data_IF_565389602107
#
_entry.id   IF_565389602107
#
_cell.length_a   1.000
_cell.length_b   1.000
_cell.length_c   1.000
_cell.angle_alpha   90.00
_cell.angle_beta   90.00
_cell.angle_gamma   90.00
#
_symmetry.space_group_name_H-M   'P 1'
#
loop_
_entity.id
_entity.type
_entity.pdbx_description
1 polymer ?
#
# COMPACT_ATOMS: atom_id res chain seq x y z
N UNK A 1 -6.51 -5.11 28.03
CA UNK A 1 -5.29 -4.89 27.46
C UNK A 1 -5.05 -5.97 26.57
N UNK A 2 -5.21 -7.16 26.05
CA UNK A 2 -5.19 -8.01 25.34
C UNK A 2 -6.09 -7.76 24.04
N UNK A 3 -7.17 -7.33 23.93
CA UNK A 3 -7.41 -6.56 23.15
C UNK A 3 -7.49 -5.80 22.05
N UNK A 4 -6.07 -5.43 22.08
CA UNK A 4 -4.98 -3.95 21.49
C UNK A 4 -4.41 -5.37 20.50
N UNK A 5 -3.73 -6.27 21.25
CA UNK A 5 -2.59 -6.79 20.51
C UNK A 5 -3.04 -7.66 19.29
N UNK A 6 -4.40 -8.56 19.31
CA UNK A 6 -4.76 -8.59 18.38
C UNK A 6 -5.73 -7.92 17.88
N UNK A 7 -6.17 -7.07 17.29
CA UNK A 7 -6.59 -6.13 16.22
C UNK A 7 -4.90 -5.73 16.01
N UNK A 8 -3.96 -5.46 16.23
CA UNK A 8 -2.40 -5.19 15.19
C UNK A 8 -2.31 -6.48 14.74
N UNK A 9 -2.68 -7.23 15.11
CA UNK A 9 -2.17 -8.82 14.01
C UNK A 9 -2.87 -8.94 13.40
N UNK A 10 -4.39 -8.46 13.17
CA UNK A 10 -4.99 -8.67 12.15
C UNK A 10 -5.07 -7.69 10.60
N UNK A 11 -4.60 -6.67 11.45
CA UNK A 11 -3.92 -5.43 10.69
C UNK A 11 -2.91 -5.44 9.68
N UNK A 12 -1.67 -6.13 10.40
CA UNK A 12 -0.41 -6.69 9.01
C UNK A 12 -0.90 -7.74 8.47
N UNK A 13 -1.54 -9.01 9.13
CA UNK A 13 -2.05 -10.17 8.06
C UNK A 13 -2.96 -9.41 6.86
N UNK A 14 -4.00 -8.79 7.15
CA UNK A 14 -5.04 -8.38 6.57
C UNK A 14 -3.85 -7.40 5.05
N UNK A 15 -2.98 -6.22 5.80
CA UNK A 15 -2.19 -5.80 4.98
C UNK A 15 -1.30 -6.94 3.61
N UNK A 16 -0.23 -8.01 4.42
CA UNK A 16 0.06 -9.04 3.66
C UNK A 16 -0.73 -9.66 3.30
N UNK A 17 -1.91 -10.01 3.48
CA UNK A 17 -2.62 -10.68 1.90
C UNK A 17 -3.48 -10.47 1.19
N UNK A 18 -3.82 -9.24 0.65
CA UNK A 18 -4.16 -8.18 0.16
C UNK A 18 -3.21 -8.14 -1.21
N UNK A 19 -2.33 -7.35 -0.28
CA UNK A 19 -1.28 -7.23 -1.23
C UNK A 19 -0.54 -8.39 -1.90
N UNK A 20 -0.27 -9.37 -1.44
CA UNK A 20 -0.14 -11.26 -2.06
C UNK A 20 -1.30 -11.26 -3.09
N UNK A 21 -2.54 -10.87 -2.32
CA UNK A 21 -3.59 -11.68 -4.06
C UNK A 21 -3.85 -10.30 -4.95
N UNK A 22 -3.33 -9.12 -4.63
CA UNK A 22 -3.53 -7.96 -5.77
C UNK A 22 -2.12 -8.29 -6.67
N UNK A 23 -1.36 -9.04 -6.05
CA UNK A 23 -0.11 -9.11 -7.01
C UNK A 23 0.01 -10.36 -7.51
N UNK A 24 -0.86 -11.17 -6.84
CA UNK A 24 -0.60 -12.37 -7.97
C UNK A 24 -1.92 -12.39 -8.65
N UNK A 25 -3.08 -11.30 -9.00
CA UNK A 25 -4.41 -11.25 -9.72
C UNK A 25 -3.55 -10.75 -11.13
N UNK A 26 -2.52 -9.26 -10.49
CA UNK A 26 -1.61 -8.70 -11.37
C UNK A 26 -0.56 -9.92 -12.42
N UNK A 27 0.38 -10.37 -11.50
CA UNK A 27 1.32 -11.54 -12.48
C UNK A 27 0.25 -12.62 -12.83
N UNK A 28 -0.87 -13.00 -12.69
CA UNK A 28 -2.11 -13.86 -13.02
C UNK A 28 -2.25 -13.38 -14.65
N UNK A 29 -2.72 -12.35 -14.80
CA UNK A 29 -3.44 -11.32 -15.75
C UNK A 29 -1.86 -10.62 -16.67
N UNK A 30 -0.95 -9.70 -16.09
CA UNK A 30 -0.51 -9.10 -16.95
C UNK A 30 0.96 -9.81 -17.26
N UNK A 31 1.52 -10.94 -16.36
CA UNK A 31 2.89 -11.50 -17.05
C UNK A 31 3.35 -12.46 -17.79
N UNK A 32 1.89 -13.31 -17.78
CA UNK A 32 2.15 -15.04 -18.29
C UNK A 32 1.56 -14.87 -19.55
N UNK A 33 0.63 -13.45 -20.05
CA UNK A 33 -0.50 -13.91 -21.16
C UNK A 33 0.60 -12.89 -21.99
N UNK A 34 0.69 -13.48 -23.18
CA UNK A 34 1.17 -13.00 -24.51
C UNK A 34 0.44 -11.97 -25.09
N UNK A 35 1.42 -10.56 -25.13
CA UNK A 35 0.11 -9.65 -25.48
C UNK A 35 0.01 -8.71 -24.48
N UNK A 36 0.38 -8.54 -23.27
CA UNK A 36 0.38 -8.07 -21.76
C UNK A 36 1.40 -7.55 -21.44
N UNK A 37 2.40 -7.35 -22.01
CA UNK A 37 3.89 -7.21 -21.32
C UNK A 37 4.12 -5.71 -20.84
N UNK A 38 3.22 -4.96 -21.87
CA UNK A 38 3.29 -3.54 -20.80
C UNK A 38 2.50 -3.14 -19.61
N UNK A 39 1.76 -4.03 -19.23
CA UNK A 39 1.09 -4.01 -17.81
C UNK A 39 2.17 -3.95 -16.97
N UNK A 40 3.02 -4.83 -17.38
CA UNK A 40 4.30 -5.52 -16.10
C UNK A 40 4.91 -4.34 -15.59
N UNK A 41 5.14 -3.00 -16.48
CA UNK A 41 5.26 -1.70 -15.87
C UNK A 41 4.58 -0.99 -14.99
N UNK A 42 3.83 -1.42 -15.24
CA UNK A 42 2.26 -0.93 -13.99
C UNK A 42 2.18 -1.54 -12.66
N UNK A 43 2.87 -2.76 -12.30
CA UNK A 43 2.15 -3.48 -11.87
C UNK A 43 2.69 -3.05 -9.88
N UNK A 44 3.80 -2.35 -10.19
CA UNK A 44 4.45 -1.40 -8.87
C UNK A 44 3.44 0.14 -8.86
N UNK A 45 3.33 0.42 -9.56
CA UNK A 45 2.24 1.50 -9.63
C UNK A 45 0.67 1.25 -8.84
N UNK A 46 0.25 0.34 -10.00
CA UNK A 46 -1.24 -0.10 -9.37
C UNK A 46 -1.27 -0.52 -7.41
N UNK A 47 0.05 -1.09 -7.65
CA UNK A 47 0.36 -1.66 -5.68
C UNK A 47 0.12 -0.06 -4.82
N UNK A 48 0.66 1.01 -5.21
CA UNK A 48 1.50 2.40 -4.45
C UNK A 48 -0.01 2.97 -4.43
N UNK A 49 -0.68 2.99 -5.80
CA UNK A 49 -1.81 3.84 -5.99
C UNK A 49 -2.93 2.92 -5.15
N UNK A 50 -3.05 2.26 -4.90
CA UNK A 50 -4.24 1.42 -3.82
C UNK A 50 -3.89 2.03 -2.43
N UNK A 51 -2.79 1.80 -1.78
CA UNK A 51 -2.29 2.68 -0.92
C UNK A 51 -2.50 3.76 -0.94
N UNK A 52 -2.43 4.34 -2.05
CA UNK A 52 -2.47 6.31 -1.78
C UNK A 52 -4.02 6.20 -1.69
N UNK A 53 -4.86 5.54 -2.38
CA UNK A 53 -6.83 5.40 -2.39
C UNK A 53 -6.74 5.26 -0.51
N UNK A 54 -6.33 4.49 -0.27
CA UNK A 54 -6.85 3.98 1.53
C UNK A 54 -6.42 5.12 1.93
N UNK A 55 -4.98 6.03 1.62
CA UNK A 55 -4.56 7.43 2.58
C UNK A 55 -5.61 8.25 2.44
N UNK A 56 -6.00 8.22 1.43
CA UNK A 56 -6.56 9.66 0.62
C UNK A 56 -8.22 9.50 0.74
N UNK A 57 -8.45 8.76 1.00
CA UNK A 57 -10.40 8.25 1.02
C UNK A 57 -10.79 9.18 2.40
N UNK A 58 -10.07 9.27 3.71
CA UNK A 58 -10.45 10.03 4.77
C UNK A 58 -11.55 8.88 5.21
N UNK A 59 -11.67 7.35 5.36
CA UNK A 59 -12.63 6.95 5.88
C UNK A 59 -13.53 6.73 4.63
N UNK A 60 -13.97 7.22 3.61
CA UNK A 60 -15.02 6.76 2.79
C UNK A 60 -15.05 5.95 1.66
N UNK A 61 -15.39 4.89 1.82
CA UNK A 61 -15.62 3.62 0.75
C UNK A 61 -15.66 4.33 -0.59
N UNK A 62 -17.41 5.09 -0.46
CA UNK A 62 -17.40 5.76 -2.26
C UNK A 62 -15.52 6.28 -2.72
N UNK A 63 -15.37 7.15 -2.08
CA UNK A 63 -13.90 8.10 -2.06
C UNK A 63 -12.66 7.43 -2.87
N UNK A 64 -12.64 6.34 -1.64
CA UNK A 64 -11.89 4.70 -2.07
C UNK A 64 -11.96 4.52 -3.56
N UNK A 65 -12.95 3.93 -3.74
CA UNK A 65 -13.88 3.63 -5.15
C UNK A 65 -13.04 4.58 -6.03
N UNK A 66 -13.77 5.75 -6.20
CA UNK A 66 -13.67 6.36 -7.12
C UNK A 66 -12.17 6.77 -7.45
N UNK A 67 -11.45 7.07 -6.21
CA UNK A 67 -9.82 7.10 -6.66
C UNK A 67 -9.04 5.81 -7.49
N UNK A 68 -9.75 4.77 -6.57
CA UNK A 68 -9.53 3.24 -7.47
C UNK A 68 -9.73 3.07 -9.17
N UNK A 69 -10.73 3.56 -8.83
CA UNK A 69 -11.40 3.37 -11.01
C UNK A 69 -10.48 4.28 -11.68
N UNK A 70 -10.30 5.36 -10.89
CA UNK A 70 -9.53 6.78 -11.70
C UNK A 70 -8.03 6.22 -12.17
N UNK A 71 -7.63 4.88 -11.64
CA UNK A 71 -6.58 4.60 -12.20
C UNK A 71 -6.13 4.64 -13.62
N UNK A 72 -7.98 3.62 -14.31
CA UNK A 72 -8.05 2.78 -15.29
C UNK A 72 -8.07 4.09 -16.62
N UNK A 73 -7.85 5.31 -16.20
CA UNK A 73 -8.10 6.48 -16.71
C UNK A 73 -6.78 6.83 -16.68
N UNK A 74 -5.94 7.00 -15.56
CA UNK A 74 -4.97 7.56 -15.73
C UNK A 74 -3.57 6.57 -16.49
N UNK A 75 -3.90 5.06 -16.50
CA UNK A 75 -2.63 4.45 -16.93
C UNK A 75 -3.02 4.68 -18.99
N UNK A 76 -4.35 5.41 -19.24
CA UNK A 76 -4.02 5.60 -20.65
C UNK A 76 -4.37 6.54 -21.01
N UNK A 77 -3.06 7.40 -20.40
CA UNK A 77 -3.22 9.03 -20.31
C UNK A 77 -4.26 9.90 -20.02
N UNK A 78 -5.68 9.60 -19.90
CA UNK A 78 -6.98 10.25 -19.48
C UNK A 78 -6.85 10.65 -18.41
N UNK A 79 -6.72 12.33 -17.79
CA UNK A 79 -6.08 12.58 -16.46
C UNK A 79 -7.59 13.94 -15.96
N UNK A 80 -8.27 13.29 -16.64
CA UNK A 80 -9.73 13.97 -16.23
C UNK A 80 -11.12 13.11 -17.21
N UNK A 81 -11.68 12.82 -16.07
CA UNK A 81 -13.14 12.48 -16.77
C UNK A 81 -14.27 12.26 -15.72
N UNK A 82 -15.55 12.18 -15.78
CA UNK A 82 -16.52 12.21 -15.25
C UNK A 82 -16.84 11.07 -13.89
N UNK A 83 -16.89 11.34 -12.80
CA UNK A 83 -17.32 10.36 -11.91
C UNK A 83 -18.51 9.52 -12.31
N UNK A 84 -18.80 8.57 -11.53
CA UNK A 84 -20.32 7.50 -12.00
C UNK A 84 -21.67 8.30 -11.30
N UNK A 85 -21.87 9.27 -10.80
CA UNK A 85 -22.96 9.86 -10.74
C UNK A 85 -23.55 11.33 -11.73
N UNK A 86 -22.03 11.05 -12.39
CA UNK A 86 -22.61 11.84 -13.81
C UNK A 86 -22.66 13.64 -13.53
N UNK A 87 -21.96 14.04 -12.38
CA UNK A 87 -21.73 15.54 -11.83
C UNK A 87 -21.11 15.63 -11.09
N UNK A 88 -20.33 14.82 -10.58
CA UNK A 88 -18.86 15.03 -10.61
C UNK A 88 -17.29 14.84 -11.59
N UNK A 89 -16.35 15.63 -11.25
CA UNK A 89 -15.46 15.31 -12.27
C UNK A 89 -13.87 15.06 -11.13
N UNK A 90 -13.87 13.52 -11.67
CA UNK A 90 -12.10 12.84 -11.16
C UNK A 90 -11.24 13.33 -12.03
N UNK A 91 -10.01 13.41 -11.38
CA UNK A 91 -9.06 13.97 -12.13
C UNK A 91 -8.10 13.32 -11.25
N UNK A 92 -6.52 13.23 -11.64
CA UNK A 92 -5.01 12.51 -11.17
C UNK A 92 -4.80 13.84 -10.07
N UNK A 93 -4.16 12.93 -9.04
CA UNK A 93 -3.67 14.23 -7.67
C UNK A 93 -2.64 14.21 -8.05
N UNK A 94 -1.84 14.63 -9.11
CA UNK A 94 -0.35 14.82 -9.33
C UNK A 94 0.01 16.19 -10.34
N UNK A 95 1.30 16.81 -9.87
CA UNK A 95 1.40 17.92 -11.24
C UNK A 95 1.62 17.42 -12.14
N UNK A 96 2.03 18.32 -13.59
CA UNK A 96 2.85 17.53 -14.52
C UNK A 96 4.21 16.14 -13.98
N UNK A 97 4.13 15.14 -14.36
CA UNK A 97 4.96 14.45 -14.04
C UNK A 97 6.24 14.73 -15.04
N UNK A 98 7.52 14.64 -14.17
CA UNK A 98 8.63 14.64 -15.06
C UNK A 98 9.17 13.79 -15.74
N UNK A 99 10.35 13.85 -17.14
CA UNK A 99 10.41 12.74 -18.05
C UNK A 99 10.98 11.55 -17.04
N UNK A 100 11.43 11.68 -16.04
CA UNK A 100 12.16 10.68 -15.38
C UNK A 100 10.67 9.69 -14.67
N UNK A 101 10.42 10.03 -14.09
CA UNK A 101 8.61 10.13 -13.34
C UNK A 101 7.71 9.40 -14.46
N UNK A 102 7.41 9.69 -15.53
CA UNK A 102 6.43 9.32 -16.59
C UNK A 102 7.56 8.81 -18.09
N UNK A 103 8.71 7.33 -17.15
CA UNK A 103 9.32 6.75 -17.32
C UNK A 103 8.31 5.12 -18.84
N UNK A 104 7.17 5.04 -18.23
CA UNK A 104 6.52 4.80 -18.82
C UNK A 104 5.23 4.36 -19.70
N UNK A 105 5.29 3.49 -20.99
CA UNK A 105 4.70 3.07 -21.31
C UNK A 105 2.98 3.31 -21.00
N UNK A 106 2.16 4.13 -22.00
CA UNK A 106 1.06 4.23 -21.77
C UNK A 106 0.34 2.87 -22.18
N UNK A 107 -0.74 2.65 -21.78
CA UNK A 107 -1.53 1.28 -22.38
C UNK A 107 -2.39 2.01 -23.38
N UNK A 108 -2.54 1.51 -24.39
CA UNK A 108 -3.59 1.51 -25.19
C UNK A 108 -5.34 1.36 -24.82
N UNK A 109 -5.94 2.17 -24.57
CA UNK A 109 -7.11 2.46 -24.47
C UNK A 109 -8.12 0.80 -25.29
N UNK A 110 -8.78 0.03 -24.02
CA UNK A 110 -9.30 -0.87 -24.79
C UNK A 110 -8.48 -2.40 -25.01
N UNK A 111 -7.05 -2.20 -25.17
CA UNK A 111 -6.00 -3.09 -25.28
C UNK A 111 -6.49 -4.23 -24.42
N UNK A 112 -5.80 -5.49 -24.81
CA UNK A 112 -5.66 -6.73 -24.05
C UNK A 112 -5.25 -5.84 -22.64
N UNK A 113 -4.12 -5.59 -22.27
CA UNK A 113 -3.56 -4.87 -21.31
C UNK A 113 -4.64 -3.77 -20.32
N UNK A 114 -5.05 -3.43 -21.08
CA UNK A 114 -5.85 -2.59 -20.14
C UNK A 114 -7.13 -3.40 -19.87
N UNK A 115 -7.78 -3.87 -20.57
CA UNK A 115 -8.67 -4.64 -20.26
C UNK A 115 -8.64 -5.66 -19.31
N UNK A 116 -7.52 -6.48 -18.94
CA UNK A 116 -6.60 -7.34 -18.20
C UNK A 116 -6.63 -6.58 -17.00
N UNK A 117 -6.33 -4.89 -16.95
CA UNK A 117 -6.44 -4.22 -15.68
C UNK A 117 -7.58 -4.03 -15.12
N UNK A 118 -8.81 -3.52 -16.33
CA UNK A 118 -10.21 -3.47 -15.68
C UNK A 118 -10.88 -4.51 -15.11
N UNK A 119 -10.14 -5.77 -15.27
CA UNK A 119 -10.70 -7.05 -14.83
C UNK A 119 -10.53 -7.06 -12.97
N UNK A 120 -8.88 -6.52 -13.09
CA UNK A 120 -8.34 -6.15 -11.66
C UNK A 120 -9.41 -5.40 -10.90
N UNK A 121 -9.01 -4.29 -11.58
CA UNK A 121 -9.88 -2.71 -10.82
C UNK A 121 -11.24 -2.90 -10.51
N UNK A 122 -12.32 -3.27 -11.42
CA UNK A 122 -13.30 -3.80 -11.41
C UNK A 122 -13.84 -5.20 -10.36
N UNK A 123 -13.12 -5.78 -9.96
CA UNK A 123 -13.36 -7.12 -9.40
C UNK A 123 -14.39 -7.14 -8.16
N UNK A 124 -15.25 -7.73 -8.40
CA UNK A 124 -16.63 -7.40 -7.32
C UNK A 124 -15.98 -7.66 -5.86
N UNK A 125 -15.29 -8.84 -5.63
CA UNK A 125 -14.92 -9.21 -4.82
C UNK A 125 -13.77 -7.87 -3.99
N UNK A 126 -12.84 -7.32 -4.63
CA UNK A 126 -11.85 -6.79 -4.29
C UNK A 126 -12.85 -5.22 -3.91
N UNK A 127 -13.76 -4.90 -4.42
CA UNK A 127 -14.46 -3.49 -4.31
C UNK A 127 -15.48 -3.32 -3.05
N UNK A 128 -16.06 -4.52 -2.92
CA UNK A 128 -16.84 -5.06 -1.53
C UNK A 128 -15.86 -5.25 -0.14
N UNK A 129 -14.57 -5.45 -0.27
CA UNK A 129 -13.50 -5.44 1.02
C UNK A 129 -13.03 -4.09 0.87
N UNK A 130 -12.90 -3.28 -0.45
CA UNK A 130 -12.39 -1.61 0.12
C UNK A 130 -12.79 -0.90 1.84
N UNK A 131 -13.65 -1.29 1.83
CA UNK A 131 -14.36 -0.92 3.60
C UNK A 131 -13.04 -1.01 4.80
N UNK A 132 -12.81 -2.27 4.46
CA UNK A 132 -11.40 -2.85 5.44
C UNK A 132 -10.38 -1.61 5.92
N UNK A 133 -9.85 -1.23 4.21
CA UNK A 133 -9.02 -0.71 3.88
C UNK A 133 -8.90 1.21 4.22
N UNK A 134 -10.15 1.66 4.25
CA UNK A 134 -10.35 3.11 4.57
C UNK A 134 -9.45 4.08 5.45
N UNK A 135 -9.39 2.79 6.60
CA UNK A 135 -8.54 3.42 7.69
C UNK A 135 -7.34 3.56 7.60
N UNK A 136 -6.43 3.95 6.38
CA UNK A 136 -5.18 3.51 6.55
C UNK A 136 -4.24 4.10 7.67
N UNK A 137 -3.31 2.42 8.15
CA UNK A 137 -2.65 3.08 9.12
C UNK A 137 -1.37 2.62 8.85
N UNK A 138 -0.21 3.89 9.32
CA UNK A 138 1.10 3.12 8.73
C UNK A 138 2.23 2.17 9.83
N UNK A 139 2.19 0.92 9.53
CA UNK A 139 2.82 -0.13 9.90
C UNK A 139 3.88 0.05 10.49
N UNK A 140 4.92 0.96 9.24
CA UNK A 140 6.92 1.32 9.69
C UNK A 140 7.20 1.37 11.01
N UNK A 141 6.09 2.11 11.71
CA UNK A 141 6.74 2.76 13.06
C UNK A 141 6.59 1.10 13.88
N UNK A 142 5.55 0.84 13.97
CA UNK A 142 5.30 -0.36 14.49
C UNK A 142 6.35 -1.41 14.07
N UNK A 143 6.77 -1.59 13.33
CA UNK A 143 7.73 -2.41 12.94
C UNK A 143 9.44 -2.14 13.10
N UNK A 144 9.50 -0.94 13.18
CA UNK A 144 10.31 -0.27 13.47
C UNK A 144 10.95 -0.71 15.23
N UNK A 145 9.58 -0.38 15.61
CA UNK A 145 9.74 -0.45 16.98
C UNK A 145 9.91 -2.22 17.44
N UNK A 146 9.11 -2.73 16.62
CA UNK A 146 9.49 -4.09 17.15
C UNK A 146 10.77 -4.86 16.66
N UNK A 147 11.53 -4.00 15.86
CA UNK A 147 12.67 -4.61 15.35
C UNK A 147 13.75 -4.62 16.90
N UNK A 148 13.39 -3.02 17.27
CA UNK A 148 14.24 -2.23 18.38
C UNK A 148 13.97 -3.44 19.74
N UNK A 149 12.60 -3.72 20.02
CA UNK A 149 12.40 -4.74 20.78
C UNK A 149 12.96 -5.75 20.31
N UNK A 150 13.47 -6.50 19.66
CA UNK A 150 14.07 -7.65 19.47
C UNK A 150 15.55 -7.76 19.81
N UNK A 151 16.04 -6.49 20.07
CA UNK A 151 17.57 -6.55 20.43
C UNK A 151 17.45 -6.72 21.86
N UNK A 152 16.29 -6.20 23.01
CA UNK A 152 16.05 -6.25 24.36
C UNK A 152 15.56 -7.28 24.70
N UNK A 153 14.65 -8.51 23.90
CA UNK A 153 14.13 -9.47 23.71
C UNK A 153 13.96 -10.26 22.43
N UNK A 154 15.37 -10.59 22.38
CA UNK A 154 15.19 -11.78 20.94
C UNK A 154 13.91 -12.99 21.10
N UNK A 155 13.77 -14.12 19.97
CA UNK A 155 12.63 -14.80 20.30
C UNK A 155 13.24 -16.17 20.88
N UNK A 156 14.79 -15.95 21.06
CA UNK A 156 15.33 -17.33 20.98
C UNK A 156 15.36 -17.66 22.45
N UNK A 157 15.44 -16.70 23.22
CA UNK A 157 15.72 -16.85 25.07
C UNK A 157 14.34 -16.74 25.57
N UNK A 158 14.15 -17.47 26.41
CA UNK A 158 13.07 -17.64 27.47
C UNK A 158 13.36 -16.43 28.58
N UNK A 159 11.98 -16.21 29.43
CA UNK A 159 11.85 -14.76 30.01
C UNK A 159 11.00 -15.52 31.30
N UNK A 160 11.66 -14.82 32.54
CA UNK A 160 10.18 -14.64 33.19
C UNK A 160 9.56 -13.85 32.86
N UNK A 161 8.09 -14.07 33.62
CA UNK A 161 6.97 -12.98 33.07
C UNK A 161 7.47 -11.68 33.36
N UNK A 162 8.35 -11.72 34.42
CA UNK A 162 8.59 -9.82 34.96
C UNK A 162 9.81 -9.49 34.50
N UNK A 163 10.86 -10.37 33.86
CA UNK A 163 11.89 -10.12 32.79
C UNK A 163 11.54 -9.36 31.70
N UNK A 164 10.69 -10.17 30.99
CA UNK A 164 10.30 -9.95 29.72
C UNK A 164 9.55 -8.20 29.71
N UNK A 165 8.81 -8.04 30.89
CA UNK A 165 7.97 -7.02 31.11
C UNK A 165 8.98 -5.60 31.29
N UNK A 166 9.97 -6.41 32.32
CA UNK A 166 11.19 -5.20 32.47
C UNK A 166 11.72 -4.29 30.67
N UNK A 167 11.80 -5.83 30.67
CA UNK A 167 12.99 -5.18 28.86
C UNK A 167 12.25 -4.99 27.70
N UNK A 168 10.72 -5.10 27.76
CA UNK A 168 9.64 -4.21 27.55
C UNK A 168 9.43 -2.93 27.50
N UNK A 169 9.32 -2.53 28.70
CA UNK A 169 9.17 -1.08 28.90
C UNK A 169 10.93 -0.31 28.68
N UNK A 170 11.73 -1.36 28.69
CA UNK A 170 13.53 -0.65 28.21
C UNK A 170 13.21 -0.41 26.93
N UNK A 171 12.81 -1.24 26.44
CA UNK A 171 13.21 -1.20 24.73
C UNK A 171 12.11 0.45 24.25
N UNK A 172 10.95 0.12 25.16
CA UNK A 172 9.88 1.52 24.57
C UNK A 172 10.72 3.04 25.07
N UNK A 173 11.21 3.01 25.90
CA UNK A 173 11.76 4.00 27.03
C UNK A 173 13.14 4.43 25.79
N UNK A 174 13.75 3.47 25.50
CA UNK A 174 15.09 3.73 24.55
C UNK A 174 14.83 4.14 23.19
N UNK A 175 13.77 3.55 22.61
CA UNK A 175 12.65 3.49 21.26
C UNK A 175 12.59 5.18 21.80
N UNK A 176 11.58 5.54 21.85
CA UNK A 176 10.86 6.53 22.59
C UNK A 176 12.20 7.65 22.54
N UNK A 177 13.40 7.49 23.15
CA UNK A 177 14.15 8.55 23.33
C UNK A 177 15.00 8.43 21.99
N UNK A 178 15.28 8.02 20.89
CA UNK A 178 15.78 7.53 19.77
C UNK A 178 14.40 8.22 18.18
N UNK A 179 13.49 8.21 18.81
CA UNK A 179 12.73 8.05 17.60
C UNK A 179 12.92 9.46 16.59
N UNK A 180 13.68 10.24 16.87
CA UNK A 180 13.75 11.13 16.02
C UNK A 180 15.03 11.72 15.89
N UNK A 181 16.14 10.18 15.80
CA UNK A 181 17.61 10.39 14.99
C UNK A 181 16.82 10.64 13.68
N UNK A 182 17.87 11.52 13.15
CA UNK A 182 18.07 11.61 11.55
C UNK A 182 18.76 10.30 11.29
N UNK A 183 18.52 9.68 9.71
CA UNK A 183 18.41 8.49 9.16
C UNK A 183 19.68 8.54 9.16
N UNK A 184 20.61 7.34 9.78
CA UNK A 184 22.05 7.46 9.21
C UNK A 184 22.28 7.34 7.67
N UNK A 185 23.02 8.44 7.36
CA UNK A 185 23.72 8.97 6.27
C UNK A 185 24.64 7.84 5.95
N UNK A 186 24.93 6.98 4.41
CA UNK A 186 26.25 6.76 4.01
C UNK A 186 27.38 7.63 3.47
N UNK A 187 28.45 7.33 3.44
CA UNK A 187 29.44 7.80 3.05
C UNK A 187 29.39 8.95 2.18
N UNK A 188 27.89 8.79 0.65
CA UNK A 188 28.00 9.12 -0.27
C UNK A 188 26.34 9.96 -0.36
N UNK A 189 25.87 10.33 1.54
CA UNK A 189 25.16 11.28 1.73
C UNK A 189 23.37 10.62 1.54
N UNK A 190 23.61 9.85 0.78
CA UNK A 190 22.30 8.96 0.70
C UNK A 190 21.99 7.71 1.92
N UNK A 191 20.29 8.54 2.19
CA UNK A 191 19.72 7.81 3.56
C UNK A 191 19.81 6.03 3.21
#
# INVERSE_FOLDING_TARGET
KMHQSTKMCYINEMFGMEQKTLLRRLSLYAANEKGNEDLSHWIASVRNHFWYCSRKCGGSTADFKDLWIGLLHHVVDEHQWVLNDGIGQGKCDHSVLTEEERSKPWLLKDSSPHKALRQIILHKRLLNELHYYTNFRHTGFLESFHNHLLMYCPKRLSYTIIGYKLRNQLAAIDFNKHRSREIAKTADETP
#
